data_IF_039384861764
#
_entry.id   IF_039384861764
#
_cell.length_a   1.000
_cell.length_b   1.000
_cell.length_c   1.000
_cell.angle_alpha   90.00
_cell.angle_beta   90.00
_cell.angle_gamma   90.00
#
_symmetry.space_group_name_H-M   'P 1'
#
loop_
_entity.id
_entity.type
_entity.pdbx_description
1 polymer ?
#
# COMPACT_ATOMS: atom_id res chain seq x y z
N UNK A 1 -24.22 7.53 -8.95
CA UNK A 1 -24.10 7.57 -7.89
C UNK A 1 -22.65 7.94 -7.10
N UNK A 2 -22.68 8.60 -6.07
CA UNK A 2 -21.57 9.80 -5.68
C UNK A 2 -20.69 9.61 -4.56
N UNK A 3 -19.93 8.20 -5.28
CA UNK A 3 -18.46 7.59 -4.33
C UNK A 3 -17.83 8.63 -3.90
N UNK A 4 -17.89 10.16 -5.06
CA UNK A 4 -16.63 10.84 -4.57
C UNK A 4 -16.59 11.38 -2.82
N UNK A 5 -17.68 11.76 -2.48
CA UNK A 5 -18.17 11.75 -1.22
C UNK A 5 -17.53 11.14 -0.13
N UNK A 6 -17.35 9.76 -0.45
CA UNK A 6 -16.78 8.68 0.48
C UNK A 6 -15.23 8.34 0.02
N UNK A 7 -14.92 8.81 -0.83
CA UNK A 7 -13.46 9.51 -0.69
C UNK A 7 -12.63 10.30 -0.67
N UNK A 8 -13.39 11.23 -0.36
CA UNK A 8 -12.81 12.54 0.23
C UNK A 8 -12.99 12.50 1.60
N UNK A 9 -13.44 11.17 2.33
CA UNK A 9 -13.07 11.66 3.70
C UNK A 9 -12.14 10.50 4.07
N UNK A 10 -11.48 9.70 3.28
CA UNK A 10 -10.28 8.90 3.50
C UNK A 10 -9.13 9.86 3.21
N UNK A 11 -8.26 10.09 4.55
CA UNK A 11 -7.65 11.12 5.19
C UNK A 11 -6.25 10.81 3.81
N UNK A 12 -5.59 11.46 3.19
CA UNK A 12 -4.18 11.51 2.53
C UNK A 12 -4.04 10.85 1.64
N UNK A 13 -5.54 10.58 1.04
CA UNK A 13 -5.46 9.94 -0.31
C UNK A 13 -4.69 11.06 -1.50
N UNK A 14 -3.87 9.78 -2.16
CA UNK A 14 -3.13 10.83 -3.68
C UNK A 14 -4.28 10.94 -4.70
N UNK A 15 -3.95 11.67 -5.64
CA UNK A 15 -4.22 11.82 -6.91
C UNK A 15 -4.33 10.47 -7.84
N UNK A 16 -3.63 9.93 -7.77
CA UNK A 16 -3.34 8.60 -8.57
C UNK A 16 -4.39 7.76 -7.66
N UNK A 17 -3.97 7.15 -6.31
CA UNK A 17 -5.01 6.61 -5.50
C UNK A 17 -6.07 6.56 -5.75
N UNK A 18 -6.37 8.09 -5.55
CA UNK A 18 -8.39 8.83 -5.98
C UNK A 18 -8.70 7.90 -7.41
N UNK A 19 -7.83 8.35 -8.57
CA UNK A 19 -8.21 7.82 -10.03
C UNK A 19 -8.65 6.18 -10.03
N UNK A 20 -7.46 5.43 -9.18
CA UNK A 20 -7.83 3.94 -8.81
C UNK A 20 -8.82 3.68 -8.48
N UNK A 21 -9.04 4.72 -7.32
CA UNK A 21 -10.21 4.02 -6.21
C UNK A 21 -11.47 4.02 -7.07
N UNK A 22 -11.71 5.28 -7.94
CA UNK A 22 -12.51 5.45 -8.76
C UNK A 22 -12.67 4.33 -10.16
N UNK A 23 -11.85 3.59 -10.57
CA UNK A 23 -11.70 2.95 -11.41
C UNK A 23 -12.08 1.55 -10.71
N UNK A 24 -11.63 0.99 -10.15
CA UNK A 24 -11.96 -0.44 -8.93
C UNK A 24 -13.85 -0.38 -8.93
N UNK A 25 -14.27 0.97 -8.03
CA UNK A 25 -15.79 1.36 -7.67
C UNK A 25 -16.78 1.45 -8.89
N UNK A 26 -16.03 1.55 -10.45
CA UNK A 26 -17.13 1.68 -11.26
C UNK A 26 -17.86 0.10 -11.57
N UNK A 27 -18.89 0.53 -11.66
CA UNK A 27 -20.01 -1.25 -11.69
C UNK A 27 -20.50 -1.56 -10.37
N UNK A 28 -20.30 -0.69 -8.97
CA UNK A 28 -20.35 -1.54 -7.62
C UNK A 28 -21.69 -0.75 -7.51
N UNK A 29 -22.66 -1.66 -6.47
CA UNK A 29 -23.71 -1.15 -5.94
C UNK A 29 -23.64 -0.08 -5.27
N UNK A 30 -24.28 0.60 -4.40
CA UNK A 30 -24.05 1.61 -2.95
C UNK A 30 -23.96 1.02 -1.83
N UNK A 31 -24.45 -0.34 -1.93
CA UNK A 31 -23.76 -0.99 -0.62
C UNK A 31 -22.83 -2.15 -1.03
N UNK A 32 -22.06 -1.93 -2.25
CA UNK A 32 -20.80 -2.81 -2.33
C UNK A 32 -19.74 -1.66 -2.41
N UNK A 33 -20.29 -0.73 -3.03
CA UNK A 33 -18.95 1.03 -2.41
C UNK A 33 -19.00 1.19 -1.23
N UNK A 34 -20.19 1.37 0.06
CA UNK A 34 -19.88 0.86 1.42
C UNK A 34 -18.90 0.36 2.28
N UNK A 35 -19.24 -1.18 1.47
CA UNK A 35 -18.28 -1.97 2.12
C UNK A 35 -17.19 -2.42 1.75
N UNK A 36 -17.12 -1.92 0.36
CA UNK A 36 -15.59 -1.45 -0.34
C UNK A 36 -14.86 -0.39 0.89
N UNK A 37 -15.16 0.66 1.08
CA UNK A 37 -14.25 1.37 1.54
C UNK A 37 -14.53 1.60 3.27
N UNK A 38 -15.28 0.71 3.60
CA UNK A 38 -15.27 0.24 4.97
C UNK A 38 -13.62 -0.99 5.30
N UNK A 39 -13.61 -1.84 4.36
CA UNK A 39 -12.04 -2.64 3.85
C UNK A 39 -11.51 -2.13 3.65
N UNK A 40 -11.61 -1.09 3.02
CA UNK A 40 -10.34 -0.81 2.01
C UNK A 40 -9.19 0.31 3.35
N UNK A 41 -10.37 0.83 3.41
CA UNK A 41 -9.99 2.52 4.90
C UNK A 41 -9.04 1.49 6.33
N UNK A 42 -9.38 0.60 6.38
CA UNK A 42 -8.77 -0.68 7.67
C UNK A 42 -7.49 -1.06 6.71
N UNK A 43 -7.14 -1.41 5.77
CA UNK A 43 -6.35 -1.95 5.19
C UNK A 43 -5.06 -0.84 4.62
N UNK A 44 -5.63 0.36 4.27
CA UNK A 44 -4.70 1.60 3.21
C UNK A 44 -3.83 1.84 4.65
N UNK A 45 -2.59 2.27 3.63
CA UNK A 45 -1.66 2.62 4.95
C UNK A 45 -1.05 3.72 3.90
N UNK A 46 -0.82 4.92 4.60
CA UNK A 46 -0.06 6.25 4.29
C UNK A 46 1.32 6.54 4.03
N UNK A 47 2.09 7.09 3.01
CA UNK A 47 3.37 6.77 2.37
C UNK A 47 4.10 7.24 3.95
N UNK A 48 3.54 8.03 4.39
CA UNK A 48 4.55 8.40 5.60
C UNK A 48 4.30 7.03 6.85
N UNK A 49 3.17 6.39 6.93
CA UNK A 49 3.52 5.11 7.50
C UNK A 49 4.50 4.73 7.69
N UNK A 50 4.55 4.08 5.75
CA UNK A 50 5.79 3.34 4.99
C UNK A 50 7.00 3.77 5.36
N UNK A 51 7.03 4.85 5.18
CA UNK A 51 8.29 5.75 5.41
C UNK A 51 9.07 5.73 7.13
N UNK A 52 8.46 5.56 8.07
CA UNK A 52 8.90 5.36 9.29
C UNK A 52 8.84 3.87 9.39
N UNK A 53 8.22 3.07 8.92
CA UNK A 53 8.51 1.46 9.08
C UNK A 53 9.46 1.12 8.20
N UNK A 54 9.91 1.48 7.32
CA UNK A 54 11.86 1.76 6.75
C UNK A 54 12.59 2.01 7.37
N UNK A 55 12.11 3.57 8.20
CA UNK A 55 13.20 3.78 8.85
C UNK A 55 13.62 3.64 10.01
N UNK A 56 12.62 2.52 10.47
CA UNK A 56 12.58 1.52 12.02
C UNK A 56 13.80 0.83 11.42
N UNK A 57 13.10 -0.25 10.92
CA UNK A 57 14.12 -1.18 10.26
C UNK A 57 15.58 -0.73 9.84
N UNK A 58 15.84 0.63 9.81
CA UNK A 58 17.53 1.25 9.92
C UNK A 58 17.71 1.00 11.23
N UNK A 59 17.41 0.67 12.38
CA UNK A 59 17.96 0.27 14.18
C UNK A 59 18.37 -0.51 14.49
N UNK A 60 17.71 -1.62 13.71
CA UNK A 60 18.30 -3.00 13.99
C UNK A 60 17.72 -4.38 12.68
N UNK A 61 17.03 -4.49 12.54
CA UNK A 61 16.32 -5.38 11.43
C UNK A 61 16.14 -5.16 9.92
N UNK A 62 17.13 -4.76 9.78
CA UNK A 62 17.05 -5.09 8.24
C UNK A 62 17.15 -6.15 7.40
N UNK A 63 15.73 -6.01 6.94
CA UNK A 63 15.24 -7.30 6.04
C UNK A 63 14.10 -8.21 5.42
N UNK A 64 13.60 -7.61 7.64
CA UNK A 64 11.76 -7.68 7.37
C UNK A 64 11.11 -7.62 6.96
N UNK A 65 10.93 -6.18 6.71
CA UNK A 65 10.38 -5.37 5.58
C UNK A 65 9.57 -5.82 4.82
N UNK A 66 11.20 -6.76 4.01
CA UNK A 66 11.22 -6.91 2.59
C UNK A 66 10.80 -8.39 2.25
N UNK A 67 10.27 -9.10 3.22
CA UNK A 67 9.44 -9.89 3.49
C UNK A 67 8.49 -9.84 3.58
N UNK A 68 7.68 -8.51 3.99
CA UNK A 68 6.18 -8.10 3.88
C UNK A 68 5.36 -7.55 2.55
N UNK A 69 6.77 -7.48 2.26
CA UNK A 69 5.97 -6.73 0.54
C UNK A 69 6.56 -7.47 -1.22
N UNK A 70 6.59 -8.69 -0.61
CA UNK A 70 6.86 -9.74 -1.70
C UNK A 70 8.02 -9.85 -2.85
N UNK A 71 8.96 -8.64 -2.52
CA UNK A 71 10.11 -8.97 -3.53
C UNK A 71 11.25 -9.50 -2.95
N UNK A 72 11.20 -11.20 -2.84
CA UNK A 72 11.90 -11.54 -1.99
C UNK A 72 13.25 -11.92 -2.69
N UNK A 73 13.02 -11.87 -3.87
CA UNK A 73 14.49 -12.61 -4.90
C UNK A 73 15.76 -11.27 -5.10
N UNK A 74 15.11 -9.98 -4.70
CA UNK A 74 15.88 -9.00 -4.34
C UNK A 74 16.72 -9.14 -2.72
N UNK A 75 15.79 -8.91 -1.48
CA UNK A 75 15.99 -9.53 -0.62
C UNK A 75 16.85 -10.47 -0.43
N UNK A 76 17.14 -11.71 -0.70
CA UNK A 76 18.22 -12.55 -0.80
C UNK A 76 19.66 -12.47 -1.21
N UNK A 77 19.77 -11.54 -2.56
CA UNK A 77 20.69 -10.90 -3.08
C UNK A 77 21.69 -10.52 -2.50
N UNK A 78 20.90 -9.06 -1.88
CA UNK A 78 21.58 -8.54 -0.97
C UNK A 78 21.68 -8.65 0.55
N UNK A 79 20.69 -9.54 0.92
CA UNK A 79 21.59 -10.04 2.51
C UNK A 79 22.94 -10.82 2.41
N UNK A 80 23.14 -11.29 1.62
CA UNK A 80 24.82 -11.93 1.25
C UNK A 80 25.92 -11.20 1.31
N UNK A 81 25.35 -9.64 0.84
CA UNK A 81 26.92 -9.20 0.35
C UNK A 81 27.47 -8.34 1.97
N UNK A 82 26.79 -8.46 3.08
CA UNK A 82 26.92 -7.68 3.87
C UNK A 82 27.10 -6.01 4.59
N UNK A 83 27.03 -5.63 3.28
CA UNK A 83 27.01 -4.10 3.51
C UNK A 83 25.64 -3.41 2.75
N UNK A 84 25.12 -3.96 1.90
CA UNK A 84 23.83 -3.53 1.22
C UNK A 84 22.64 -2.97 1.87
N UNK A 85 22.29 -3.28 3.29
CA UNK A 85 21.26 -3.04 4.51
C UNK A 85 20.92 -1.74 4.32
N UNK A 86 22.38 -1.06 3.79
CA UNK A 86 21.81 0.85 4.51
C UNK A 86 21.51 1.46 2.86
N UNK A 87 22.02 0.71 1.34
CA UNK A 87 21.32 1.33 0.55
C UNK A 87 20.18 0.73 -0.15
N UNK A 88 20.27 -0.10 0.33
CA UNK A 88 18.71 -0.74 0.25
C UNK A 88 17.84 0.15 0.74
N UNK A 89 17.40 0.11 2.28
CA UNK A 89 17.03 1.34 2.80
C UNK A 89 16.87 2.55 2.06
N UNK A 90 17.96 3.11 1.84
CA UNK A 90 18.23 4.17 1.23
C UNK A 90 17.29 4.15 -0.36
N UNK A 91 16.97 3.34 -1.04
CA UNK A 91 16.38 3.69 -2.14
C UNK A 91 14.97 2.75 -1.27
N UNK A 92 14.89 1.89 -0.72
CA UNK A 92 13.30 2.24 -0.41
C UNK A 92 12.64 3.68 0.65
N UNK A 93 13.42 4.34 1.36
CA UNK A 93 13.18 5.24 1.61
C UNK A 93 13.18 6.55 0.46
N UNK A 94 13.56 6.58 -0.88
CA UNK A 94 13.78 7.59 -1.75
C UNK A 94 12.25 7.01 -2.64
N UNK A 95 12.28 5.49 -2.34
CA UNK A 95 10.62 4.86 -3.40
C UNK A 95 9.82 4.60 -2.15
N UNK A 96 9.73 5.24 -1.21
CA UNK A 96 8.67 4.87 -0.38
C UNK A 96 7.27 5.52 -0.59
N UNK A 97 6.74 5.75 -1.43
CA UNK A 97 5.63 6.53 -1.87
C UNK A 97 4.83 5.66 -3.24
N UNK A 98 5.86 5.39 -4.00
CA UNK A 98 5.45 4.02 -5.09
C UNK A 98 5.26 2.96 -4.21
N UNK A 99 6.08 2.36 -3.10
CA UNK A 99 5.53 1.07 -2.07
C UNK A 99 4.33 1.65 -1.77
N UNK A 100 4.16 2.52 -1.36
CA UNK A 100 2.94 3.19 -0.39
C UNK A 100 1.72 2.68 -1.92
N UNK A 101 1.87 3.09 -2.80
CA UNK A 101 1.06 3.20 -3.99
C UNK A 101 1.16 1.74 -4.40
N UNK A 102 1.91 1.11 -4.31
CA UNK A 102 1.76 -0.53 -4.94
C UNK A 102 1.21 -1.32 -3.85
N UNK A 103 1.61 -1.03 -2.72
CA UNK A 103 0.64 -1.85 -1.29
C UNK A 103 -0.94 -1.41 -1.69
N UNK A 104 -1.12 0.31 -1.20
CA UNK A 104 -2.97 0.38 -1.81
C UNK A 104 -3.46 -0.08 -2.65
N UNK A 105 -2.48 -0.05 -3.72
CA UNK A 105 -3.57 -0.43 -4.90
C UNK A 105 -4.10 -2.13 -5.13
N UNK A 106 -2.96 -2.96 -4.07
CA UNK A 106 -3.10 -4.57 -3.80
C UNK A 106 -4.27 -4.54 -3.03
N UNK A 107 -4.23 -3.59 -2.26
CA UNK A 107 -5.21 -3.69 -0.78
C UNK A 107 -6.58 -3.32 -1.50
N UNK A 108 -6.49 -2.34 -2.59
CA UNK A 108 -7.83 -2.23 -3.05
C UNK A 108 -8.54 -2.88 -4.09
N UNK A 109 -7.79 -3.82 -4.77
CA UNK A 109 -8.03 -4.78 -5.39
C UNK A 109 -8.75 -6.26 -4.46
N UNK A 110 -7.85 -6.46 -3.58
CA UNK A 110 -8.05 -7.58 -2.66
C UNK A 110 -9.45 -7.46 -2.05
N UNK A 111 -10.34 -5.85 -1.24
CA UNK A 111 -11.27 -5.66 -1.11
C UNK A 111 -12.41 -5.51 -2.13
N UNK A 112 -12.09 -5.04 -3.16
CA UNK A 112 -12.64 -5.17 -4.06
C UNK A 112 -13.20 -6.73 -4.73
N UNK A 113 -12.13 -7.60 -4.36
CA UNK A 113 -12.50 -9.19 -5.11
C UNK A 113 -13.69 -9.37 -3.91
N UNK A 114 -12.83 -9.26 -2.64
CA UNK A 114 -14.10 -9.88 -1.76
C UNK A 114 -15.47 -9.08 -1.37
N UNK A 115 -15.53 -8.04 -1.48
CA UNK A 115 -16.66 -7.56 -1.84
C UNK A 115 -17.89 -7.69 -3.56
N UNK A 116 -17.27 -8.13 -4.32
CA UNK A 116 -17.87 -8.04 -5.44
C UNK A 116 -18.03 -10.10 -5.12
N UNK A 117 -17.71 -11.17 -4.29
CA UNK A 117 -18.32 -12.25 -3.89
C UNK A 117 -19.01 -12.42 -3.02
N UNK A 118 -19.44 -11.43 -2.56
CA UNK A 118 -20.52 -11.02 -1.28
C UNK A 118 -21.77 -10.52 -2.21
#
# INVERSE_FOLDING_TARGET
MDYQNLLYNLKGVTPEEFSFLQQIMNGMTPEQAQRFIMFYSGKRRSPNDILVFTLIGFLGVAGIQRFITRQIGMGILYFLTGGLCFIGTIVDAINHRSLAQEFNQDAAIECAQMVKMM
#
